data_IF_105184029428
#
_entry.id   IF_105184029428
#
_cell.length_a   1.000
_cell.length_b   1.000
_cell.length_c   1.000
_cell.angle_alpha   90.00
_cell.angle_beta   90.00
_cell.angle_gamma   90.00
#
_symmetry.space_group_name_H-M   'P 1'
#
loop_
_entity.id
_entity.type
_entity.pdbx_description
1 polymer ?
#
# COMPACT_ATOMS: atom_id res chain seq x y z
N UNK A 1 -1.67 -15.44 -33.65
CA UNK A 1 -1.68 -15.70 -31.96
C UNK A 1 -2.55 -17.24 -32.47
N UNK A 2 -2.05 -18.24 -31.94
CA UNK A 2 -2.95 -19.63 -31.86
C UNK A 2 -4.01 -19.39 -31.28
N UNK A 3 -4.69 -18.37 -30.48
CA UNK A 3 -5.91 -18.31 -29.66
C UNK A 3 -6.82 -18.18 -30.58
N UNK A 4 -6.59 -17.21 -31.52
CA UNK A 4 -6.98 -16.88 -33.15
C UNK A 4 -7.57 -17.61 -33.42
N UNK A 5 -6.72 -18.58 -33.68
CA UNK A 5 -6.94 -19.77 -34.75
C UNK A 5 -7.86 -20.89 -33.77
N UNK A 6 -7.52 -20.82 -32.87
CA UNK A 6 -8.45 -21.88 -31.91
C UNK A 6 -9.96 -21.29 -31.31
N UNK A 7 -9.44 -20.08 -31.19
CA UNK A 7 -11.07 -18.96 -30.59
C UNK A 7 -11.46 -19.76 -29.10
N UNK A 8 -10.42 -19.99 -28.52
CA UNK A 8 -10.35 -20.01 -27.00
C UNK A 8 -8.57 -19.47 -26.86
N UNK A 9 -8.82 -19.41 -25.60
CA UNK A 9 -7.70 -18.67 -24.54
C UNK A 9 -7.83 -19.07 -23.54
N UNK A 10 -6.80 -20.19 -22.82
CA UNK A 10 -6.79 -20.26 -21.47
C UNK A 10 -5.60 -19.78 -20.49
N UNK A 11 -6.06 -18.85 -19.56
CA UNK A 11 -5.35 -18.21 -18.69
C UNK A 11 -5.42 -18.62 -17.45
N UNK A 12 -4.72 -19.41 -17.69
CA UNK A 12 -4.54 -20.74 -16.02
C UNK A 12 -3.72 -19.65 -14.94
N UNK A 13 -2.98 -18.63 -15.13
CA UNK A 13 -2.83 -17.86 -14.04
C UNK A 13 -3.13 -16.59 -13.93
N UNK A 14 -4.46 -16.07 -14.26
CA UNK A 14 -4.96 -14.58 -14.33
C UNK A 14 -6.52 -15.12 -13.60
N UNK A 15 -6.62 -14.68 -12.35
CA UNK A 15 -7.61 -14.82 -11.82
C UNK A 15 -8.56 -13.72 -12.09
N UNK A 16 -10.10 -13.56 -11.33
CA UNK A 16 -10.98 -13.43 -11.91
C UNK A 16 -11.03 -11.89 -11.62
N UNK A 17 -10.14 -11.47 -9.96
CA UNK A 17 -9.74 -10.05 -10.02
C UNK A 17 -9.29 -8.96 -11.54
N UNK A 18 -8.15 -10.13 -11.80
CA UNK A 18 -7.20 -8.96 -13.11
C UNK A 18 -7.88 -8.90 -14.32
N UNK A 19 -8.50 -10.38 -14.58
CA UNK A 19 -9.68 -10.07 -15.71
C UNK A 19 -10.91 -9.13 -15.62
N UNK A 20 -11.28 -9.17 -14.52
CA UNK A 20 -12.47 -7.35 -14.66
C UNK A 20 -11.80 -6.37 -15.14
N UNK A 21 -10.65 -6.41 -14.22
CA UNK A 21 -9.96 -5.05 -14.79
C UNK A 21 -9.57 -4.32 -15.92
N UNK A 22 -9.08 -5.89 -16.71
CA UNK A 22 -9.44 -5.90 -17.92
C UNK A 22 -10.66 -5.71 -18.67
N UNK A 23 -11.22 -6.07 -18.62
CA UNK A 23 -13.08 -5.62 -18.82
C UNK A 23 -13.65 -4.19 -18.28
N UNK A 24 -12.58 -4.02 -17.21
CA UNK A 24 -13.07 -2.39 -17.06
C UNK A 24 -12.40 -1.37 -18.07
N UNK A 25 -10.88 -1.37 -18.08
CA UNK A 25 -10.26 -1.04 -19.20
C UNK A 25 -11.10 -0.83 -20.59
N UNK A 26 -11.47 -2.45 -21.17
CA UNK A 26 -11.70 -2.14 -22.71
C UNK A 26 -13.79 -1.15 -22.61
N UNK A 27 -14.14 -1.13 -21.65
CA UNK A 27 -15.09 -0.44 -21.40
C UNK A 27 -14.91 1.17 -21.21
N UNK A 28 -14.25 1.46 -20.05
CA UNK A 28 -14.33 2.77 -19.25
C UNK A 28 -13.27 3.64 -19.59
N UNK A 29 -11.97 2.64 -20.43
CA UNK A 29 -10.61 3.11 -20.85
C UNK A 29 -9.54 3.48 -19.67
N UNK A 30 -10.39 2.86 -17.96
CA UNK A 30 -9.83 3.12 -16.97
C UNK A 30 -9.72 1.82 -15.94
N UNK A 31 -9.44 1.48 -15.06
CA UNK A 31 -9.59 0.20 -14.39
C UNK A 31 -9.88 0.58 -12.56
N UNK A 32 -10.43 0.01 -11.73
CA UNK A 32 -10.70 -0.16 -10.24
C UNK A 32 -9.08 -0.11 -9.79
N UNK A 33 -8.30 0.78 -8.90
CA UNK A 33 -7.10 0.00 -8.67
C UNK A 33 -7.56 -0.85 -7.25
N UNK A 34 -6.09 -2.09 -6.83
CA UNK A 34 -6.82 -3.03 -6.41
C UNK A 34 -6.31 -1.98 -5.06
N UNK A 35 -7.09 -3.23 -3.88
CA UNK A 35 -6.79 -2.46 -2.58
C UNK A 35 -5.97 -3.32 -2.15
N UNK A 36 -5.57 -3.00 -0.67
CA UNK A 36 -4.56 -3.61 0.26
C UNK A 36 -5.16 -4.50 1.44
N UNK A 37 -4.28 -5.40 2.07
CA UNK A 37 -5.56 -6.21 3.09
C UNK A 37 -4.84 -5.82 4.35
N UNK A 38 -5.38 -5.69 5.20
CA UNK A 38 -4.98 -6.14 6.72
C UNK A 38 -4.25 -6.85 7.01
N UNK A 39 -3.44 -6.76 7.45
CA UNK A 39 -2.71 -8.47 8.28
C UNK A 39 -3.64 -8.29 9.61
N UNK A 40 -3.86 -9.59 9.51
CA UNK A 40 -4.76 -9.75 11.22
C UNK A 40 -3.94 -9.51 12.20
N UNK A 41 -4.60 -9.51 13.20
CA UNK A 41 -3.86 -9.32 14.56
C UNK A 41 -3.05 -8.09 15.04
N UNK A 42 -2.77 -7.21 13.66
CA UNK A 42 -2.27 -5.61 13.98
C UNK A 42 -3.64 -4.92 13.56
N UNK A 43 -4.48 -4.13 14.30
CA UNK A 43 -5.52 -2.86 13.87
C UNK A 43 -4.78 -1.61 14.69
N UNK A 44 -5.29 -0.52 13.82
CA UNK A 44 -4.97 0.99 14.30
C UNK A 44 -5.50 0.93 15.65
N UNK A 45 -4.12 1.10 16.38
CA UNK A 45 -4.75 1.72 17.77
C UNK A 45 -5.33 2.76 17.53
N UNK A 46 -6.39 3.22 17.86
CA UNK A 46 -7.35 4.59 17.83
C UNK A 46 -6.90 5.47 18.77
N UNK A 47 -5.87 6.41 18.39
CA UNK A 47 -5.26 7.13 19.47
C UNK A 47 -7.03 8.20 19.45
N UNK A 48 -7.76 8.29 20.21
CA UNK A 48 -8.85 9.36 20.25
C UNK A 48 -7.83 10.52 21.16
N UNK A 49 -8.01 11.70 20.49
CA UNK A 49 -7.77 13.06 21.05
C UNK A 49 -9.61 13.43 20.33
N UNK A 50 -10.03 13.34 21.60
CA UNK A 50 -11.21 13.97 21.88
C UNK A 50 -10.94 15.54 22.86
N UNK A 51 -10.62 16.66 21.56
CA UNK A 51 -11.26 17.86 22.34
C UNK A 51 -11.54 19.02 20.72
N UNK A 52 -12.47 19.75 20.96
CA UNK A 52 -12.42 21.29 20.52
C UNK A 52 -14.09 21.48 19.88
N UNK A 53 -14.84 21.95 21.04
CA UNK A 53 -16.39 22.14 21.35
C UNK A 53 -15.88 23.63 19.71
N UNK A 54 -17.47 23.16 19.67
CA UNK A 54 -18.04 24.30 18.72
C UNK A 54 -19.89 24.39 18.21
N UNK A 55 -20.30 25.64 19.26
CA UNK A 55 -21.68 25.20 19.24
C UNK A 55 -22.20 25.88 18.15
N UNK A 56 -23.62 25.17 17.69
CA UNK A 56 -24.41 25.87 16.97
C UNK A 56 -25.91 25.23 17.08
N UNK A 57 -26.99 26.68 17.52
CA UNK A 57 -27.67 26.04 17.94
C UNK A 57 -29.24 25.57 17.28
N UNK A 58 -30.16 24.69 17.43
CA UNK A 58 -31.88 24.97 17.68
C UNK A 58 -32.54 24.62 16.17
N UNK A 59 -33.09 23.75 15.76
CA UNK A 59 -34.57 23.97 16.09
C UNK A 59 -35.35 22.10 15.71
N UNK A 60 -36.39 22.45 16.56
CA UNK A 60 -37.35 21.44 17.20
C UNK A 60 -38.15 21.10 15.60
N UNK A 61 -38.28 19.58 15.78
CA UNK A 61 -39.89 19.09 15.44
C UNK A 61 -40.52 17.99 16.43
N UNK A 62 -41.41 17.89 16.95
CA UNK A 62 -42.67 17.27 17.63
C UNK A 62 -42.55 15.92 16.69
N UNK A 63 -42.64 14.72 17.51
CA UNK A 63 -43.72 13.45 17.44
C UNK A 63 -43.79 12.63 18.91
N UNK A 64 -44.07 12.57 19.72
CA UNK A 64 -45.47 11.93 19.73
C UNK A 64 -45.54 10.21 20.14
N UNK A 65 -45.28 9.67 21.07
CA UNK A 65 -46.48 8.70 21.26
C UNK A 65 -46.04 8.66 22.95
N UNK A 66 -46.70 8.23 23.67
CA UNK A 66 -46.53 7.95 25.30
C UNK A 66 -46.92 7.00 25.54
N UNK A 67 -46.82 6.38 26.74
CA UNK A 67 -47.19 5.02 27.26
C UNK A 67 -47.10 5.54 29.36
N UNK A 68 -48.22 5.65 29.81
CA UNK A 68 -48.43 6.18 31.45
C UNK A 68 -47.84 5.15 32.06
N UNK A 69 -46.85 5.50 33.15
CA UNK A 69 -48.22 6.35 34.27
C UNK A 69 -48.41 5.60 34.93
N UNK A 70 -47.22 4.37 36.33
CA UNK A 70 -48.43 4.17 37.27
C UNK A 70 -47.57 4.93 38.48
N UNK A 71 -47.81 5.07 39.16
CA UNK A 71 -47.73 6.50 40.58
C UNK A 71 -47.99 5.43 42.00
N UNK A 72 -47.19 6.00 42.90
CA UNK A 72 -47.36 6.28 44.81
C UNK A 72 -46.19 5.41 45.29
N UNK A 73 -45.45 5.54 45.78
CA UNK A 73 -45.17 6.13 47.22
C UNK A 73 -45.95 4.90 48.34
N UNK A 74 -45.18 5.03 49.47
CA UNK A 74 -44.03 4.75 50.44
C UNK A 74 -43.58 4.07 51.56
N UNK A 75 -42.59 3.47 52.32
CA UNK A 75 -43.00 3.53 53.95
C UNK A 75 -42.19 1.96 53.76
N UNK A 76 -41.16 1.90 55.04
CA UNK A 76 -40.50 2.95 56.08
C UNK A 76 -39.04 2.22 56.13
N UNK A 77 -38.38 3.14 57.05
CA UNK A 77 -36.85 2.89 57.18
C UNK A 77 -36.50 1.82 58.47
N UNK A 78 -35.92 1.23 58.79
CA UNK A 78 -35.15 0.31 59.55
C UNK A 78 -33.42 0.78 59.61
N UNK A 79 -33.51 1.74 60.58
CA UNK A 79 -32.36 1.41 61.97
C UNK A 79 -30.73 1.29 61.53
N UNK A 80 -30.26 1.00 61.63
CA UNK A 80 -28.39 0.94 61.10
C UNK A 80 -27.30 -0.12 61.70
N UNK A 81 -27.15 -1.26 61.26
CA UNK A 81 -26.60 -2.19 62.02
C UNK A 81 -24.69 -1.55 61.37
N UNK A 82 -23.90 -2.48 62.18
CA UNK A 82 -22.71 -1.87 62.30
C UNK A 82 -21.71 -2.21 61.05
N UNK A 83 -20.97 -1.11 61.28
CA UNK A 83 -19.51 -1.52 60.22
C UNK A 83 -18.55 -2.62 60.11
N UNK A 84 -18.51 -3.11 58.85
CA UNK A 84 -17.79 -4.54 59.39
C UNK A 84 -15.70 -3.27 59.31
N UNK A 85 -14.78 -3.88 60.22
CA UNK A 85 -13.71 -3.59 60.00
C UNK A 85 -13.34 -4.03 58.88
N UNK A 86 -11.82 -3.15 58.74
CA UNK A 86 -11.40 -2.92 57.27
C UNK A 86 -9.90 -4.55 57.58
N UNK A 87 -10.66 -5.88 56.08
CA UNK A 87 -9.82 -6.53 55.13
C UNK A 87 -8.28 -5.67 55.16
N UNK A 88 -7.71 -6.69 55.59
CA UNK A 88 -6.47 -6.24 55.44
C UNK A 88 -6.08 -6.06 53.58
N UNK A 89 -5.60 -5.09 53.19
CA UNK A 89 -5.30 -4.48 51.71
C UNK A 89 -4.19 -5.66 50.88
N UNK A 90 -5.21 -6.81 49.82
CA UNK A 90 -4.73 -7.23 49.09
C UNK A 90 -3.74 -6.35 48.31
N UNK A 91 -2.19 -6.96 47.76
CA UNK A 91 -1.34 -6.17 47.19
C UNK A 91 -2.32 -6.26 45.81
N UNK A 92 -2.06 -4.83 45.19
CA UNK A 92 -2.41 -4.99 43.83
C UNK A 92 -1.59 -5.88 42.85
N UNK A 93 -1.68 -6.64 42.03
CA UNK A 93 -0.86 -7.23 40.77
C UNK A 93 -0.25 -6.09 40.15
N UNK A 94 0.66 -6.07 40.32
CA UNK A 94 1.95 -4.92 39.19
C UNK A 94 1.46 -5.39 37.71
N UNK A 95 0.43 -4.63 36.93
CA UNK A 95 0.21 -4.49 35.60
C UNK A 95 1.84 -5.00 35.30
N UNK A 96 1.87 -6.20 34.46
CA UNK A 96 3.36 -6.57 32.94
C UNK A 96 3.27 -4.86 32.60
N UNK A 97 4.67 -4.39 31.91
CA UNK A 97 4.67 -3.84 31.15
C UNK A 97 3.90 -3.83 29.87
N UNK A 98 3.09 -2.95 29.83
CA UNK A 98 2.50 -2.90 28.17
C UNK A 98 3.24 -3.08 27.06
N UNK A 99 3.87 -4.33 26.57
CA UNK A 99 4.78 -4.80 25.55
C UNK A 99 4.51 -4.37 24.03
N UNK A 100 2.77 -3.97 24.28
CA UNK A 100 2.42 -3.73 22.89
C UNK A 100 2.25 -2.43 21.95
N UNK A 101 3.34 -1.40 22.44
CA UNK A 101 3.61 -0.48 21.66
C UNK A 101 4.33 -0.71 20.44
N UNK A 102 3.69 -1.29 19.23
CA UNK A 102 3.96 -1.73 18.28
C UNK A 102 4.90 -0.52 17.91
N UNK A 103 6.30 0.19 17.71
CA UNK A 103 6.83 0.60 16.56
C UNK A 103 6.63 0.79 15.55
N UNK A 104 5.20 1.85 14.69
CA UNK A 104 4.77 2.16 13.68
C UNK A 104 5.75 3.26 13.05
N UNK A 105 7.01 3.01 12.85
CA UNK A 105 7.88 3.96 12.36
C UNK A 105 8.21 3.31 10.89
N UNK A 106 7.80 4.24 10.44
CA UNK A 106 8.57 4.43 8.82
C UNK A 106 9.87 4.09 8.70
N UNK A 107 10.45 3.48 8.12
CA UNK A 107 11.75 2.49 7.64
C UNK A 107 12.78 4.02 7.59
N UNK A 108 13.64 4.33 8.39
CA UNK A 108 14.42 5.72 8.48
C UNK A 108 15.04 5.60 7.33
N UNK A 109 14.84 6.55 6.48
CA UNK A 109 15.71 6.67 5.70
C UNK A 109 17.60 7.18 5.95
N UNK A 110 18.66 6.63 5.86
CA UNK A 110 20.06 6.73 5.89
C UNK A 110 20.88 7.26 4.68
N UNK A 111 21.04 8.24 4.98
CA UNK A 111 22.25 9.08 3.58
C UNK A 111 23.42 8.42 4.09
N UNK A 112 24.20 7.26 2.70
CA UNK A 112 25.40 6.40 2.99
C UNK A 112 26.68 6.52 2.14
N UNK A 113 26.15 7.27 0.75
CA UNK A 113 26.52 7.99 0.10
C UNK A 113 26.34 9.21 -0.45
N UNK A 114 27.17 9.70 -1.43
CA UNK A 114 27.14 10.78 -1.77
C UNK A 114 26.22 11.35 -2.60
N UNK A 115 25.46 10.44 -3.06
CA UNK A 115 24.71 9.79 -4.16
C UNK A 115 23.38 9.60 -3.74
N UNK A 116 23.11 9.49 -2.43
CA UNK A 116 21.92 9.21 -2.21
C UNK A 116 20.60 10.12 -2.54
N UNK A 117 20.71 11.38 -2.17
CA UNK A 117 20.20 12.32 -3.03
C UNK A 117 19.76 11.96 -4.00
N UNK A 118 20.58 11.77 -5.01
CA UNK A 118 20.09 11.87 -6.31
C UNK A 118 19.83 10.46 -6.89
N UNK A 119 19.82 9.50 -6.11
CA UNK A 119 19.13 8.33 -6.28
C UNK A 119 17.48 8.36 -5.91
N UNK A 120 17.73 8.90 -5.19
CA UNK A 120 15.84 9.64 -4.34
C UNK A 120 15.11 10.12 -5.81
N UNK A 121 15.76 10.68 -6.04
CA UNK A 121 15.22 12.14 -7.36
C UNK A 121 15.15 11.14 -8.67
N UNK A 122 16.03 10.03 -8.88
CA UNK A 122 15.92 9.06 -10.22
C UNK A 122 14.54 8.92 -10.35
N UNK A 123 13.76 8.16 -9.19
CA UNK A 123 12.59 8.17 -9.51
C UNK A 123 11.48 8.94 -9.43
N UNK A 124 11.43 10.28 -9.10
CA UNK A 124 10.83 11.01 -9.07
C UNK A 124 10.55 11.61 -10.07
N UNK A 125 11.75 12.05 -10.73
CA UNK A 125 12.20 12.84 -12.17
C UNK A 125 11.76 12.24 -13.28
N UNK A 126 11.51 10.54 -13.40
CA UNK A 126 11.55 9.71 -14.18
C UNK A 126 10.42 9.72 -15.10
N UNK A 127 11.34 9.94 -16.46
CA UNK A 127 9.72 10.10 -17.57
C UNK A 127 9.19 8.54 -17.78
N UNK A 128 9.45 7.38 -17.18
CA UNK A 128 9.19 6.06 -17.21
C UNK A 128 7.82 5.99 -17.66
N UNK A 129 7.02 6.66 -17.54
CA UNK A 129 5.50 6.75 -18.33
C UNK A 129 4.93 8.11 -18.37
N UNK A 130 5.41 7.84 -20.09
CA UNK A 130 4.53 9.11 -20.88
C UNK A 130 3.59 9.50 -19.89
N UNK A 131 2.96 10.52 -19.26
CA UNK A 131 1.81 11.17 -19.19
C UNK A 131 0.55 10.97 -20.29
N UNK A 132 -0.44 10.13 -19.57
CA UNK A 132 -1.51 9.68 -21.03
C UNK A 132 -2.02 10.81 -21.66
N UNK A 133 -1.32 11.06 -23.09
CA UNK A 133 -2.20 12.29 -23.54
C UNK A 133 -3.34 12.11 -23.78
N UNK A 134 -4.33 12.12 -22.75
CA UNK A 134 -5.75 11.68 -22.34
C UNK A 134 -6.39 12.77 -22.09
N UNK A 135 -6.84 14.44 -23.16
CA UNK A 135 -7.43 15.47 -23.56
C UNK A 135 -8.58 15.07 -22.99
N UNK A 136 -9.25 13.84 -22.66
CA UNK A 136 -10.50 13.78 -23.14
C UNK A 136 -11.47 12.94 -21.97
N UNK A 137 -10.89 12.49 -20.39
CA UNK A 137 -11.50 11.91 -19.47
C UNK A 137 -10.61 12.49 -18.17
N UNK A 138 -11.68 12.82 -17.49
CA UNK A 138 -11.90 13.18 -15.96
C UNK A 138 -10.82 11.86 -15.30
N UNK A 139 -9.58 12.16 -15.66
CA UNK A 139 -8.17 11.15 -14.67
C UNK A 139 -8.32 11.59 -13.58
N UNK A 140 -9.25 11.35 -12.46
CA UNK A 140 -8.72 11.76 -10.70
C UNK A 140 -8.45 10.46 -10.69
N UNK A 141 -6.62 9.81 -10.89
CA UNK A 141 -6.58 8.71 -9.53
C UNK A 141 -5.90 9.08 -8.29
N UNK A 142 -6.80 8.62 -7.61
CA UNK A 142 -6.18 9.10 -6.31
C UNK A 142 -5.51 7.43 -6.02
N UNK A 143 -3.64 7.45 -5.86
CA UNK A 143 -3.33 6.13 -5.40
C UNK A 143 -3.81 5.59 -3.97
N UNK A 144 -3.70 4.61 -3.98
CA UNK A 144 -3.98 4.26 -2.46
C UNK A 144 -2.82 4.52 -1.76
N UNK A 145 -3.00 5.34 -0.55
CA UNK A 145 -1.95 5.43 0.47
C UNK A 145 -1.64 4.76 1.62
N UNK A 146 -0.67 4.34 2.13
CA UNK A 146 -0.33 3.70 3.37
C UNK A 146 -0.10 4.66 4.58
N UNK A 147 -0.97 4.03 5.40
CA UNK A 147 -1.28 4.58 6.78
C UNK A 147 -0.31 4.36 8.00
N UNK A 148 -0.19 2.78 7.84
CA UNK A 148 0.90 2.04 8.82
C UNK A 148 1.10 0.70 8.58
N UNK A 149 1.91 -0.02 9.36
CA UNK A 149 2.77 -1.21 9.03
C UNK A 149 2.00 -2.54 9.19
N UNK A 150 0.39 -2.38 9.11
CA UNK A 150 -0.62 -3.27 9.13
C UNK A 150 -1.27 -3.59 7.99
N UNK A 151 -0.95 -2.62 7.26
CA UNK A 151 -1.41 -2.49 5.35
C UNK A 151 -0.25 -3.65 4.83
N UNK A 152 -0.75 -4.66 4.03
CA UNK A 152 -0.10 -5.47 2.97
C UNK A 152 -0.95 -4.68 1.54
N UNK A 153 0.27 -3.92 1.00
CA UNK A 153 0.08 -3.68 -0.43
C UNK A 153 0.73 -5.06 -1.34
N UNK A 154 1.20 -6.09 -0.64
CA UNK A 154 1.74 -7.22 -1.73
C UNK A 154 0.66 -7.61 -2.82
N UNK A 155 -0.77 -7.52 -2.64
CA UNK A 155 -1.83 -7.83 -3.94
C UNK A 155 -2.04 -6.28 -4.41
N UNK A 156 -1.35 -5.75 -4.16
CA UNK A 156 -1.92 -3.90 -4.72
C UNK A 156 -0.83 -3.96 -5.84
N UNK A 157 0.44 -4.55 -5.39
CA UNK A 157 1.37 -4.31 -6.63
C UNK A 157 1.26 -5.80 -7.21
N UNK A 158 1.35 -6.84 -6.89
CA UNK A 158 1.00 -8.08 -7.51
C UNK A 158 -0.21 -8.23 -8.63
N UNK A 159 -1.25 -7.14 -8.36
CA UNK A 159 -2.16 -7.51 -9.37
C UNK A 159 -2.06 -6.30 -10.41
N UNK A 160 -1.12 -5.35 -9.93
CA UNK A 160 -0.95 -4.07 -11.53
C UNK A 160 0.03 -4.80 -12.32
N UNK A 161 0.92 -5.67 -11.72
CA UNK A 161 1.79 -6.18 -12.38
C UNK A 161 1.34 -7.18 -13.43
N UNK A 162 0.58 -8.76 -12.72
CA UNK A 162 -0.20 -9.72 -13.70
C UNK A 162 -1.04 -8.76 -14.69
N UNK A 163 -1.80 -7.41 -14.42
CA UNK A 163 -2.38 -6.74 -15.23
C UNK A 163 -1.37 -6.07 -16.36
N UNK A 164 0.06 -6.12 -16.14
CA UNK A 164 0.66 -5.15 -17.18
C UNK A 164 1.24 -6.49 -18.39
N UNK A 165 1.27 -7.34 -17.21
CA UNK A 165 1.94 -8.75 -18.22
C UNK A 165 0.96 -8.90 -19.04
N UNK A 166 -0.46 -9.15 -18.64
CA UNK A 166 -1.32 -9.37 -19.39
C UNK A 166 -1.78 -8.70 -20.68
N UNK A 167 -1.71 -7.09 -20.07
CA UNK A 167 -1.73 -6.46 -21.55
C UNK A 167 -0.45 -6.41 -22.11
N UNK A 168 0.40 -6.79 -21.84
CA UNK A 168 1.98 -6.75 -22.90
C UNK A 168 1.59 -8.07 -23.50
N UNK A 169 1.07 -9.46 -23.18
CA UNK A 169 1.33 -10.42 -23.64
C UNK A 169 0.03 -10.02 -25.21
N UNK A 170 -0.88 -9.08 -24.69
CA UNK A 170 -1.70 -9.06 -25.66
C UNK A 170 -1.40 -8.18 -26.55
N UNK A 171 0.09 -7.27 -26.66
CA UNK A 171 0.08 -5.81 -26.67
C UNK A 171 -0.84 -4.37 -27.28
N UNK A 172 -1.71 -4.62 -25.96
CA UNK A 172 -2.63 -3.20 -24.99
C UNK A 172 -2.01 -1.98 -24.57
N UNK A 173 -0.97 -1.31 -25.63
CA UNK A 173 0.06 -0.54 -25.17
C UNK A 173 -0.52 0.27 -24.14
N UNK A 174 -1.70 0.99 -24.41
CA UNK A 174 -2.67 1.97 -23.92
C UNK A 174 -2.80 1.51 -22.34
N UNK A 175 -2.90 0.25 -22.12
CA UNK A 175 -2.93 -0.45 -20.99
C UNK A 175 -1.65 -0.66 -20.45
N UNK A 176 -0.55 -1.05 -20.91
CA UNK A 176 0.66 -1.04 -20.32
C UNK A 176 0.86 0.30 -19.67
N UNK A 177 0.65 1.32 -20.65
CA UNK A 177 0.82 2.82 -20.05
C UNK A 177 -0.12 2.93 -18.91
N UNK A 178 -1.03 2.81 -19.08
CA UNK A 178 -2.45 3.23 -18.03
C UNK A 178 -1.84 2.52 -16.35
N UNK A 179 -1.41 0.94 -16.59
CA UNK A 179 -0.68 0.59 -15.39
C UNK A 179 0.54 1.14 -15.03
N UNK A 180 1.37 1.28 -16.14
CA UNK A 180 2.32 1.98 -15.11
C UNK A 180 2.33 3.28 -14.90
N UNK A 181 1.62 4.27 -15.00
CA UNK A 181 1.26 5.31 -14.65
C UNK A 181 0.64 4.79 -13.32
N UNK A 182 -0.43 4.26 -12.75
CA UNK A 182 -0.78 3.68 -11.79
C UNK A 182 -0.37 3.35 -10.47
N UNK A 183 0.55 2.44 -11.14
CA UNK A 183 1.73 2.16 -10.21
C UNK A 183 2.83 2.93 -10.01
N UNK A 184 3.45 3.75 -11.04
CA UNK A 184 4.06 4.63 -10.35
C UNK A 184 3.70 5.84 -9.53
N UNK A 185 2.21 6.37 -9.10
CA UNK A 185 2.09 7.53 -8.45
C UNK A 185 1.77 6.38 -7.20
N UNK A 186 1.29 4.98 -7.22
CA UNK A 186 0.95 4.07 -5.80
C UNK A 186 2.34 4.22 -5.24
N UNK A 187 3.37 3.85 -6.17
CA UNK A 187 5.09 3.22 -5.29
C UNK A 187 5.22 5.06 -5.21
N UNK A 188 5.07 6.19 -5.46
CA UNK A 188 5.52 7.68 -5.18
C UNK A 188 4.69 7.75 -3.75
N UNK A 189 3.59 7.40 -3.61
CA UNK A 189 2.95 7.94 -2.60
C UNK A 189 3.04 7.19 -1.21
N UNK A 190 3.59 5.54 -1.83
CA UNK A 190 4.12 4.82 -0.34
C UNK A 190 5.13 4.77 0.39
N UNK A 191 4.73 4.66 1.48
CA UNK A 191 5.45 5.08 2.50
C UNK A 191 6.53 3.34 3.33
N UNK A 192 7.47 3.19 2.88
CA UNK A 192 7.93 2.25 3.34
C UNK A 192 8.34 1.91 4.76
N UNK A 193 7.32 0.81 5.47
CA UNK A 193 7.57 0.31 6.15
C UNK A 193 8.17 -1.49 6.42
N UNK A 194 8.95 -1.82 7.58
CA UNK A 194 9.32 -3.43 7.18
C UNK A 194 8.17 -4.61 6.78
N UNK A 195 7.07 -4.19 7.04
CA UNK A 195 5.91 -5.01 5.63
C UNK A 195 5.69 -4.90 4.81
N UNK A 196 5.75 -3.38 4.45
CA UNK A 196 5.43 -3.23 3.31
C UNK A 196 6.87 -3.37 2.17
N UNK A 197 8.22 -3.49 2.75
CA UNK A 197 9.08 -3.94 2.55
C UNK A 197 8.74 -5.32 1.45
N UNK A 198 8.55 -6.01 1.88
CA UNK A 198 8.30 -7.73 1.66
C UNK A 198 7.22 -7.49 0.36
N UNK A 199 6.05 -6.64 0.44
CA UNK A 199 5.53 -6.40 -1.12
C UNK A 199 6.68 -5.64 -2.56
N UNK A 200 7.01 -5.07 -1.65
CA UNK A 200 8.54 -4.65 -2.71
C UNK A 200 9.61 -5.77 -3.15
N UNK A 201 9.66 -6.76 -2.50
CA UNK A 201 10.70 -7.66 -2.84
C UNK A 201 9.62 -8.94 -4.00
N UNK A 202 8.31 -9.09 -3.48
CA UNK A 202 7.69 -9.68 -4.07
C UNK A 202 7.13 -9.48 -5.51
N UNK A 203 7.31 -7.93 -5.85
CA UNK A 203 7.10 -7.37 -7.17
C UNK A 203 7.92 -7.37 -7.82
N UNK A 204 8.99 -7.30 -7.32
CA UNK A 204 10.51 -7.49 -7.82
C UNK A 204 10.69 -8.94 -8.87
N UNK A 205 10.26 -10.12 -7.60
CA UNK A 205 10.23 -11.17 -8.07
C UNK A 205 9.46 -11.71 -9.26
N UNK A 206 8.38 -11.21 -9.01
CA UNK A 206 7.15 -10.93 -10.03
C UNK A 206 7.27 -10.87 -11.17
N UNK A 207 7.97 -9.79 -11.69
CA UNK A 207 8.11 -8.68 -12.23
C UNK A 207 9.45 -9.21 -13.27
N UNK A 208 10.89 -10.14 -12.87
CA UNK A 208 11.64 -10.19 -13.67
C UNK A 208 11.34 -11.90 -13.71
N UNK A 209 10.21 -12.26 -13.48
CA UNK A 209 9.90 -13.85 -13.79
C UNK A 209 9.02 -13.83 -14.70
N UNK A 210 8.11 -12.63 -15.02
CA UNK A 210 7.16 -12.56 -15.37
C UNK A 210 6.83 -11.43 -16.85
N UNK A 211 7.46 -10.51 -16.85
CA UNK A 211 7.67 -9.10 -17.48
C UNK A 211 8.46 -9.31 -18.55
N UNK A 212 8.18 -9.07 -19.99
CA UNK A 212 9.32 -9.10 -20.96
C UNK A 212 11.02 -9.62 -20.81
N UNK A 213 11.30 -9.85 -21.26
CA UNK A 213 13.02 -9.63 -21.27
C UNK A 213 13.67 -8.03 -21.77
N UNK A 214 14.88 -7.70 -21.05
CA UNK A 214 15.45 -6.42 -21.99
C UNK A 214 15.48 -6.61 -23.50
N UNK A 215 15.46 -6.31 -24.46
CA UNK A 215 15.80 -6.35 -25.62
C UNK A 215 17.07 -5.48 -26.20
N UNK A 216 17.93 -5.64 -26.04
CA UNK A 216 19.57 -4.79 -26.21
C UNK A 216 19.73 -3.73 -25.38
N UNK A 217 19.29 -2.93 -25.35
CA UNK A 217 19.74 -1.41 -24.43
C UNK A 217 18.35 -0.61 -24.45
N UNK A 218 17.54 -1.43 -24.71
CA UNK A 218 15.74 -1.69 -23.80
C UNK A 218 15.50 -1.75 -23.30
N UNK A 219 15.39 -1.51 -21.64
CA UNK A 219 14.47 -1.69 -20.45
C UNK A 219 12.99 -2.37 -20.73
N UNK A 220 12.51 -2.90 -20.49
CA UNK A 220 11.05 -3.12 -20.71
C UNK A 220 10.59 -1.90 -19.17
N UNK A 221 9.36 -1.36 -19.52
CA UNK A 221 8.55 -0.52 -18.81
C UNK A 221 8.70 -0.56 -17.34
N UNK A 222 7.90 -1.76 -16.97
CA UNK A 222 7.76 -3.07 -15.72
C UNK A 222 9.06 -2.44 -15.09
N UNK A 223 10.37 -3.79 -15.54
CA UNK A 223 11.09 -3.22 -14.99
C UNK A 223 12.13 -2.20 -14.74
N UNK A 224 12.28 -1.33 -15.34
CA UNK A 224 13.06 0.22 -15.47
C UNK A 224 11.96 1.13 -14.10
N UNK A 225 10.87 0.82 -14.09
CA UNK A 225 9.80 1.21 -13.01
C UNK A 225 9.99 0.82 -11.78
N UNK A 226 10.15 -0.40 -11.48
CA UNK A 226 10.31 -1.32 -10.35
C UNK A 226 11.98 -1.17 -9.80
N UNK A 227 12.89 -1.30 -10.59
CA UNK A 227 14.20 -0.97 -10.09
C UNK A 227 14.59 0.75 -9.79
N UNK A 228 14.05 1.24 -10.64
CA UNK A 228 14.04 2.94 -10.40
C UNK A 228 13.87 2.89 -8.96
N UNK A 229 12.26 2.60 -8.57
CA UNK A 229 11.97 2.75 -6.99
C UNK A 229 12.53 2.04 -6.28
N UNK A 230 13.15 0.56 -6.50
CA UNK A 230 14.54 0.38 -5.44
C UNK A 230 15.46 0.91 -5.25
N UNK A 231 16.03 1.31 -6.33
CA UNK A 231 17.22 2.29 -5.92
C UNK A 231 16.60 3.52 -5.30
N UNK A 232 15.89 4.09 -5.26
CA UNK A 232 14.94 5.95 -4.74
C UNK A 232 14.97 5.45 -3.66
N UNK A 233 14.71 4.01 -2.71
CA UNK A 233 14.49 3.96 -1.40
C UNK A 233 15.89 3.11 -0.75
N UNK A 234 16.89 2.71 -2.15
CA UNK A 234 18.15 1.98 -1.09
C UNK A 234 18.71 2.68 -0.02
N UNK A 235 18.66 3.80 0.42
CA UNK A 235 19.05 4.46 2.14
C UNK A 235 18.09 3.53 2.72
N UNK A 236 17.06 3.26 2.82
CA UNK A 236 16.35 2.56 3.49
C UNK A 236 16.39 1.03 3.68
N UNK A 237 16.31 0.15 2.24
CA UNK A 237 16.61 -0.89 2.27
C UNK A 237 17.78 -1.77 2.32
N UNK A 238 18.67 -1.15 2.01
CA UNK A 238 20.11 -1.41 1.48
C UNK A 238 21.05 -2.20 2.93
N UNK A 239 20.31 -2.14 4.03
CA UNK A 239 20.48 -3.48 5.60
C UNK A 239 19.61 -4.66 5.78
N UNK A 240 18.78 -4.39 4.68
CA UNK A 240 17.38 -5.43 4.79
C UNK A 240 18.04 -6.47 4.59
N UNK A 241 17.65 -7.71 5.51
CA UNK A 241 18.07 -8.92 4.99
C UNK A 241 17.38 -9.55 3.88
N UNK A 242 15.80 -9.35 3.80
CA UNK A 242 15.12 -9.94 2.84
C UNK A 242 15.75 -9.10 1.54
N UNK A 243 16.22 -7.95 1.38
CA UNK A 243 16.82 -7.26 0.02
C UNK A 243 18.01 -7.88 -0.14
N UNK A 244 19.01 -8.15 0.76
CA UNK A 244 20.15 -8.89 0.94
C UNK A 244 19.86 -10.69 -0.10
N UNK A 245 19.04 -11.47 0.35
CA UNK A 245 18.39 -12.28 -0.43
C UNK A 245 18.13 -12.11 -1.62
N UNK A 246 17.47 -10.99 -1.82
CA UNK A 246 16.83 -10.77 -3.35
C UNK A 246 17.70 -10.08 -4.61
N UNK A 247 19.38 -9.52 -3.94
CA UNK A 247 20.31 -9.77 -4.70
C UNK A 247 20.83 -10.79 -4.67
N UNK A 248 21.03 -11.56 -3.61
CA UNK A 248 21.94 -13.31 -3.16
C UNK A 248 21.18 -14.25 -4.71
N UNK A 249 19.72 -14.12 -5.08
CA UNK A 249 18.89 -14.82 -5.58
C UNK A 249 19.86 -14.97 -7.20
N UNK A 250 20.12 -13.37 -7.56
CA UNK A 250 20.88 -12.66 -9.01
C UNK A 250 20.12 -12.69 -9.87
N UNK A 251 20.37 -13.05 -10.72
CA UNK A 251 19.84 -12.94 -12.52
C UNK A 251 19.33 -11.57 -12.80
N UNK A 252 18.59 -10.98 -14.06
CA UNK A 252 18.89 -9.25 -14.91
C UNK A 252 18.51 -8.10 -13.69
N UNK A 253 18.05 -8.66 -12.51
CA UNK A 253 17.55 -7.87 -11.57
C UNK A 253 19.10 -7.11 -11.05
N UNK A 254 19.70 -7.69 -10.77
CA UNK A 254 20.78 -7.00 -10.22
C UNK A 254 21.58 -6.03 -10.99
N UNK A 255 21.83 -7.12 -12.97
CA UNK A 255 21.99 -5.85 -13.52
C UNK A 255 21.11 -4.36 -13.70
N UNK A 256 20.20 -4.60 -13.91
CA UNK A 256 19.67 -3.55 -13.90
C UNK A 256 19.30 -2.77 -12.87
N UNK A 257 19.42 -2.96 -11.79
CA UNK A 257 19.90 -2.03 -10.72
C UNK A 257 21.36 -1.85 -10.71
N UNK A 258 22.22 -2.14 -10.89
CA UNK A 258 23.42 -1.75 -11.23
C UNK A 258 23.56 -0.97 -12.00
N UNK A 259 23.33 -0.90 -13.07
CA UNK A 259 23.38 -0.20 -14.60
C UNK A 259 22.26 1.20 -14.22
N UNK A 260 21.40 0.41 -13.19
CA UNK A 260 20.30 2.20 -12.89
C UNK A 260 21.68 3.49 -11.89
N UNK A 261 22.32 2.78 -10.87
CA UNK A 261 22.97 3.55 -10.45
C UNK A 261 24.29 4.22 -10.91
N UNK A 262 24.45 3.54 -11.82
CA UNK A 262 26.12 3.71 -12.50
C UNK A 262 25.27 4.89 -13.71
N UNK A 263 24.09 4.36 -14.05
CA UNK A 263 23.69 5.53 -15.11
C UNK A 263 23.53 6.61 -14.80
N UNK A 264 22.98 7.19 -13.63
CA UNK A 264 23.05 8.37 -12.87
C UNK A 264 24.29 9.05 -12.89
N UNK A 265 25.47 8.40 -12.28
CA UNK A 265 26.82 8.89 -12.31
C UNK A 265 26.61 10.12 -13.73
N UNK A 266 26.45 9.21 -14.75
CA UNK A 266 27.33 9.71 -15.95
C UNK A 266 26.27 11.17 -16.15
N UNK A 267 25.00 11.26 -15.80
CA UNK A 267 24.17 12.25 -15.73
C UNK A 267 24.61 13.35 -15.11
N UNK A 268 25.48 13.07 -13.84
CA UNK A 268 25.47 14.30 -12.99
C UNK A 268 27.16 14.22 -13.44
N UNK A 269 27.56 14.49 -14.18
CA UNK A 269 29.32 14.69 -14.50
C UNK A 269 28.94 15.14 -15.93
N UNK A 270 27.97 15.71 -16.48
CA UNK A 270 27.34 15.99 -17.92
C UNK A 270 26.66 17.44 -17.72
#
# INVERSE_FOLDING_TARGET
MIEAKTRHVDWPHIDEDTFARLCEFAYFRNYTPPTFRLIDGKTPSAKVTEKGKGKTKRKKKRSSHNWNDISMEPVPEPVPEPEPEPEPAEAEPETPPSEDAYDDREIPYKERSVWTGQLRDAFEQSLVVPNPQTTDLNYSFTPPENTGSWEDFTPVFLKQARLYVLADTYCIDSLCQLVLSKLHHTLKSFKLYDTGLNGIIELVRFVYRNAPPNYGEKIDGMRNLVTRYVVSVLGQVGENECFRELLAEGGPFVSDFWNTIWGIEEKSSA
#
